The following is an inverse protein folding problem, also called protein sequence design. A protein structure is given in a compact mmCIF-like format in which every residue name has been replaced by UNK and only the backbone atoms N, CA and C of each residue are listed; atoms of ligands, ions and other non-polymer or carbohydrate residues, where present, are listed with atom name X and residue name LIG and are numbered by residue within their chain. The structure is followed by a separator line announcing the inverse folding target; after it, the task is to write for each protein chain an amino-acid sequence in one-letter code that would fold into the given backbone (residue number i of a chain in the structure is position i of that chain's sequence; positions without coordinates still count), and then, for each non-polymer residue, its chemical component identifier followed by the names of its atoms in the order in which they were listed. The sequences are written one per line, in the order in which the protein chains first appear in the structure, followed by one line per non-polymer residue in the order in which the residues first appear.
data_IF_946202002159
#
_entry.id   IF_946202002159
#
_cell.length_a   1.000
_cell.length_b   1.000
_cell.length_c   1.000
_cell.angle_alpha   90.00
_cell.angle_beta   90.00
_cell.angle_gamma   90.00
#
_symmetry.space_group_name_H-M   'P 1'
#
loop_
_entity.id
_entity.type
_entity.pdbx_description
1 polymer ?
#
# COMPACT_ATOMS: atom_id res chain seq x y z
N UNK A 1 5.73 19.55 14.86
CA UNK A 1 5.43 18.07 14.30
C UNK A 1 4.55 17.02 15.08
N UNK A 2 3.27 16.98 14.36
CA UNK A 2 2.22 16.47 14.97
C UNK A 2 2.73 14.77 15.54
N UNK A 3 2.91 14.13 16.70
CA UNK A 3 3.26 12.89 17.07
C UNK A 3 2.45 12.16 16.65
N UNK A 4 2.39 10.84 15.84
CA UNK A 4 1.21 10.25 15.44
C UNK A 4 1.16 9.35 16.76
N UNK A 5 -0.39 9.48 17.14
CA UNK A 5 -1.03 8.59 18.28
C UNK A 5 -1.21 7.36 18.20
N UNK A 6 -0.83 6.09 19.30
CA UNK A 6 -1.69 4.73 19.21
C UNK A 6 -2.96 4.87 18.70
N UNK A 7 -3.67 6.06 19.14
CA UNK A 7 -5.07 6.25 19.25
C UNK A 7 -5.82 6.48 17.89
N UNK A 8 -4.71 7.34 16.77
CA UNK A 8 -4.68 7.37 15.37
C UNK A 8 -4.87 5.62 14.69
N UNK A 9 -3.33 5.50 14.51
CA UNK A 9 -3.12 4.23 13.53
C UNK A 9 -4.43 2.89 14.67
N UNK A 10 -4.72 3.03 15.70
CA UNK A 10 -6.25 2.20 15.63
C UNK A 10 -7.04 1.99 15.15
N UNK A 11 -7.67 3.64 15.08
CA UNK A 11 -8.49 4.16 14.36
C UNK A 11 -8.46 3.93 12.76
N UNK A 12 -7.05 3.90 12.08
CA UNK A 12 -7.25 3.65 10.56
C UNK A 12 -7.54 2.09 10.71
N UNK A 13 -6.86 1.11 11.69
CA UNK A 13 -7.40 0.00 11.60
C UNK A 13 -8.54 -0.35 11.45
N UNK A 14 -9.22 0.38 12.30
CA UNK A 14 -10.59 -0.20 12.71
C UNK A 14 -11.43 0.36 11.42
N UNK A 15 -11.36 1.58 10.69
CA UNK A 15 -11.39 1.57 9.48
C UNK A 15 -11.56 1.01 8.32
N UNK A 16 -10.16 0.60 8.10
CA UNK A 16 -10.29 -0.48 7.10
C UNK A 16 -11.06 -2.08 7.05
N UNK A 17 -11.53 -2.23 8.38
CA UNK A 17 -12.81 -3.49 8.91
C UNK A 17 -13.81 -2.84 8.33
N UNK A 18 -14.07 -1.76 8.74
CA UNK A 18 -15.98 -1.28 8.44
C UNK A 18 -15.28 -0.87 7.07
N UNK A 19 -14.71 -0.56 6.42
CA UNK A 19 -14.62 -0.42 5.04
C UNK A 19 -14.89 -1.78 4.28
N UNK A 20 -14.23 -2.91 4.56
CA UNK A 20 -14.01 -4.05 3.93
C UNK A 20 -15.61 -4.45 4.08
N UNK A 21 -16.54 -4.11 5.37
CA UNK A 21 -17.84 -4.38 5.72
C UNK A 21 -18.74 -4.03 4.62
N UNK A 22 -18.10 -3.06 4.37
CA UNK A 22 -19.40 -2.30 3.15
C UNK A 22 -19.06 -2.30 2.03
N UNK A 23 -17.59 -2.79 1.40
CA UNK A 23 -16.88 -3.28 0.71
C UNK A 23 -18.20 -3.71 -0.61
N UNK A 24 -17.78 -3.46 -1.95
CA UNK A 24 -18.86 -4.13 -3.39
C UNK A 24 -18.00 -4.11 -4.18
N UNK A 25 -17.77 -5.15 -5.02
CA UNK A 25 -16.70 -5.46 -6.40
C UNK A 25 -17.85 -4.59 -6.96
N UNK A 26 -16.57 -3.58 -7.91
CA UNK A 26 -17.06 -2.60 -8.94
C UNK A 26 -17.64 -3.92 -10.59
N UNK A 27 -16.91 -5.02 -9.86
CA UNK A 27 -18.18 -6.02 -11.20
C UNK A 27 -19.24 -6.30 -10.30
N UNK A 28 -20.17 -5.85 -9.26
CA UNK A 28 -21.37 -6.68 -8.77
C UNK A 28 -21.27 -7.62 -8.53
N UNK A 29 -20.03 -8.86 -8.68
CA UNK A 29 -19.89 -10.30 -8.28
C UNK A 29 -20.10 -10.68 -7.07
N UNK A 30 -21.07 -11.67 -6.58
CA UNK A 30 -20.70 -12.12 -4.70
C UNK A 30 -19.19 -12.43 -4.63
N UNK A 31 -18.74 -13.61 -5.64
CA UNK A 31 -17.59 -14.00 -5.13
C UNK A 31 -16.19 -13.42 -5.47
N UNK A 32 -16.93 -12.33 -6.32
CA UNK A 32 -15.28 -11.08 -6.30
C UNK A 32 -15.56 -10.26 -5.05
N UNK A 33 -16.67 -9.64 -4.64
CA UNK A 33 -17.16 -9.11 -3.49
C UNK A 33 -15.93 -9.64 -2.12
N UNK A 34 -16.53 -11.09 -1.90
CA UNK A 34 -16.32 -11.83 -1.19
C UNK A 34 -14.46 -11.70 -0.98
N UNK A 35 -14.01 -11.97 -2.10
CA UNK A 35 -12.27 -12.28 -2.38
C UNK A 35 -11.66 -10.82 -2.40
N UNK A 36 -11.85 -10.01 -2.44
CA UNK A 36 -11.73 -8.32 -2.04
C UNK A 36 -11.85 -8.27 -0.93
N UNK A 37 -13.35 -8.67 -0.31
CA UNK A 37 -13.10 -8.04 1.15
C UNK A 37 -12.18 -8.73 2.36
N UNK A 38 -11.70 -10.37 1.61
CA UNK A 38 -10.74 -11.22 2.43
C UNK A 38 -9.23 -10.65 2.20
N UNK A 39 -9.08 -10.33 0.98
CA UNK A 39 -7.91 -9.62 0.98
C UNK A 39 -7.98 -7.95 1.43
N UNK A 40 -8.71 -7.20 1.48
CA UNK A 40 -8.30 -6.01 2.25
C UNK A 40 -8.16 -6.38 3.97
N UNK A 41 -9.04 -7.41 4.90
CA UNK A 41 -8.99 -8.22 6.04
C UNK A 41 -7.33 -8.55 5.89
N UNK A 42 -7.01 -9.26 5.05
CA UNK A 42 -5.58 -10.43 5.31
C UNK A 42 -4.30 -9.49 5.11
N UNK A 43 -4.86 -8.94 3.93
CA UNK A 43 -3.09 -7.44 4.43
C UNK A 43 -3.32 -6.48 5.21
N UNK A 44 -4.99 -6.06 5.83
CA UNK A 44 -4.32 -5.36 6.89
C UNK A 44 -3.72 -5.97 8.18
N UNK A 45 -4.16 -7.34 8.47
CA UNK A 45 -3.84 -8.26 9.55
C UNK A 45 -2.43 -8.18 9.21
N UNK A 46 -1.86 -8.49 7.99
CA UNK A 46 -0.47 -9.13 7.85
C UNK A 46 0.46 -7.06 8.25
N UNK A 47 0.48 -6.69 7.67
CA UNK A 47 0.96 -5.22 7.46
C UNK A 47 1.04 -4.34 9.22
N UNK A 48 -0.50 -4.49 9.57
CA UNK A 48 -0.32 -4.03 11.41
C UNK A 48 0.51 -4.57 12.21
N UNK A 49 0.24 -6.53 11.81
CA UNK A 49 0.98 -6.81 12.64
C UNK A 49 2.29 -7.10 12.39
N UNK A 50 3.11 -6.94 10.95
CA UNK A 50 4.21 -6.77 10.83
C UNK A 50 5.24 -5.46 11.43
N UNK A 51 4.29 -4.63 11.51
CA UNK A 51 4.73 -3.32 11.98
C UNK A 51 4.67 -2.77 13.46
N UNK A 52 4.48 -4.35 14.38
CA UNK A 52 3.96 -3.81 15.79
C UNK A 52 4.92 -3.81 16.68
N UNK A 53 6.16 -3.74 16.09
CA UNK A 53 7.78 -3.99 17.06
C UNK A 53 8.53 -2.65 16.47
N UNK A 54 7.53 -1.60 15.49
CA UNK A 54 7.97 0.06 15.13
C UNK A 54 8.07 0.65 16.20
N UNK A 55 9.17 1.36 16.56
CA UNK A 55 9.26 2.49 17.74
C UNK A 55 9.92 3.46 17.50
N UNK A 56 10.19 3.54 15.79
CA UNK A 56 10.77 4.66 14.76
C UNK A 56 9.54 5.70 14.95
N UNK A 57 9.53 7.14 15.29
CA UNK A 57 8.05 7.84 14.73
C UNK A 57 7.80 8.31 13.72
N UNK A 58 9.14 8.49 12.80
CA UNK A 58 9.09 8.22 11.18
C UNK A 58 8.63 7.59 10.58
N UNK A 59 9.30 6.43 11.22
CA UNK A 59 8.70 5.14 10.38
C UNK A 59 7.28 5.02 10.37
N UNK A 60 6.47 5.17 11.41
CA UNK A 60 5.42 5.03 11.78
C UNK A 60 4.32 5.82 11.31
N UNK A 61 5.19 7.46 11.21
CA UNK A 61 4.42 8.54 10.42
C UNK A 61 4.09 7.91 9.15
N UNK A 62 4.84 7.52 8.36
CA UNK A 62 5.16 6.81 6.66
C UNK A 62 4.09 5.65 6.42
N UNK A 63 3.98 4.45 7.79
CA UNK A 63 3.18 4.04 7.77
C UNK A 63 1.40 4.38 7.75
N UNK A 64 1.50 5.42 8.18
CA UNK A 64 0.05 5.98 8.41
C UNK A 64 -0.18 6.63 7.04
N UNK A 65 0.59 7.24 6.61
CA UNK A 65 0.25 8.15 5.27
C UNK A 65 0.48 7.30 3.97
N UNK A 66 1.17 6.18 4.29
CA UNK A 66 1.30 5.44 3.20
C UNK A 66 -0.44 4.35 3.64
N UNK A 67 -0.92 4.50 4.65
CA UNK A 67 -1.83 3.54 4.43
C UNK A 67 -2.90 4.21 4.69
N UNK A 68 -3.38 5.63 4.66
CA UNK A 68 -3.98 6.64 4.01
C UNK A 68 -4.49 7.02 2.76
N UNK A 69 -3.22 7.00 1.77
CA UNK A 69 -3.05 6.96 0.88
C UNK A 69 -3.48 5.31 -0.28
N UNK A 70 -3.41 4.31 0.82
CA UNK A 70 -3.84 2.98 0.15
C UNK A 70 -5.27 3.47 -0.09
N UNK A 71 -6.23 3.52 1.43
CA UNK A 71 -7.66 3.70 1.26
C UNK A 71 -8.02 4.46 0.51
N UNK A 72 -7.31 5.61 -0.13
CA UNK A 72 -7.79 6.39 -0.62
C UNK A 72 -8.37 6.69 -2.57
N UNK A 73 -7.08 5.83 -2.64
CA UNK A 73 -6.42 4.79 -3.83
C UNK A 73 -7.89 4.19 -4.06
N UNK A 74 -8.00 3.02 -3.13
CA UNK A 74 -9.01 1.97 -2.95
C UNK A 74 -10.42 2.56 -3.59
N UNK A 75 -11.04 3.02 -2.29
CA UNK A 75 -12.26 4.04 -2.38
C UNK A 75 -12.45 4.96 -3.64
N UNK A 76 -11.25 5.78 -4.43
CA UNK A 76 -11.39 6.48 -5.56
C UNK A 76 -11.39 5.77 -6.81
N UNK A 77 -10.97 4.37 -6.44
CA UNK A 77 -10.89 3.51 -8.00
C UNK A 77 -11.71 1.81 -7.89
N UNK A 78 -12.85 2.25 -6.47
CA UNK A 78 -13.34 0.64 -6.35
C UNK A 78 -12.01 -0.97 -6.28
N UNK A 79 -10.79 -0.64 -6.33
CA UNK A 79 -9.73 -1.92 -6.67
C UNK A 79 -9.45 -1.71 -5.08
N UNK A 80 -9.46 -2.58 -4.30
CA UNK A 80 -8.54 -2.88 -3.26
C UNK A 80 -7.20 -3.71 -3.52
N UNK A 81 -6.97 -3.67 -4.80
CA UNK A 81 -5.53 -4.11 -5.24
C UNK A 81 -4.55 -3.11 -5.29
N UNK A 82 -2.94 -3.19 -5.03
CA UNK A 82 -2.13 -2.64 -5.26
C UNK A 82 -2.13 -1.98 -7.19
N UNK A 83 -1.79 -1.04 -7.29
CA UNK A 83 -2.26 -0.45 -9.26
C UNK A 83 -0.83 -0.77 -9.22
N UNK A 84 0.12 -1.41 -10.68
CA UNK A 84 1.09 -1.27 -10.73
C UNK A 84 1.42 -0.07 -11.01
N UNK A 85 2.79 0.11 -11.19
CA UNK A 85 3.70 1.28 -11.50
C UNK A 85 3.77 0.55 -13.41
N UNK A 86 3.20 1.12 -14.14
CA UNK A 86 3.52 0.62 -15.44
C UNK A 86 4.50 1.66 -16.05
N UNK A 87 5.87 1.90 -15.72
CA UNK A 87 7.16 2.14 -15.91
C UNK A 87 7.77 1.51 -17.28
N UNK A 88 7.98 2.13 -18.31
CA UNK A 88 8.17 1.12 -19.29
C UNK A 88 9.74 0.57 -19.21
N UNK A 89 9.18 -0.54 -19.02
CA UNK A 89 10.89 -1.61 -19.37
C UNK A 89 12.04 -0.89 -20.27
N UNK A 90 11.44 -0.84 -21.47
CA UNK A 90 12.40 -0.11 -22.79
C UNK A 90 13.12 1.41 -22.42
N UNK A 91 12.96 1.88 -21.26
CA UNK A 91 13.46 2.78 -20.94
C UNK A 91 15.01 2.38 -20.24
N UNK A 92 15.01 0.93 -20.37
CA UNK A 92 16.41 0.17 -19.33
C UNK A 92 17.65 0.83 -20.50
N UNK A 93 18.74 1.56 -19.96
CA UNK A 93 19.81 1.32 -20.73
C UNK A 93 20.38 -0.01 -20.75
N UNK A 94 21.06 -0.99 -21.54
CA UNK A 94 21.21 -2.23 -21.51
C UNK A 94 21.77 -2.92 -19.93
N UNK A 95 21.48 -3.68 -19.11
CA UNK A 95 21.95 -4.09 -18.12
C UNK A 95 23.44 -3.89 -17.72
N UNK A 96 24.09 -3.65 -18.39
CA UNK A 96 25.94 -3.73 -18.62
C UNK A 96 26.35 -2.41 -18.78
N UNK A 97 25.29 -1.25 -18.98
CA UNK A 97 25.92 0.13 -19.01
C UNK A 97 25.87 0.92 -17.84
N UNK A 98 26.58 1.79 -17.45
CA UNK A 98 27.07 2.37 -16.70
C UNK A 98 25.67 3.52 -15.96
N UNK A 99 24.81 3.50 -16.72
CA UNK A 99 23.29 4.20 -16.96
C UNK A 99 22.22 3.66 -16.17
N UNK A 100 22.52 1.85 -15.80
CA UNK A 100 21.55 1.33 -15.27
C UNK A 100 21.07 1.43 -13.94
N UNK A 101 22.56 1.12 -12.92
CA UNK A 101 22.29 1.79 -11.66
C UNK A 101 21.97 2.98 -11.17
N UNK A 102 21.93 4.17 -12.27
CA UNK A 102 21.08 5.40 -12.04
C UNK A 102 19.78 5.43 -11.97
N UNK A 103 19.70 4.65 -13.28
CA UNK A 103 17.87 4.38 -13.49
C UNK A 103 16.99 3.79 -12.93
N UNK A 104 17.68 2.55 -12.20
CA UNK A 104 17.18 1.72 -11.10
C UNK A 104 17.17 2.53 -9.66
N UNK A 105 17.85 3.42 -9.65
CA UNK A 105 17.96 4.06 -8.33
C UNK A 105 17.03 5.71 -8.19
N UNK A 106 16.85 6.04 -9.16
CA UNK A 106 15.75 6.79 -9.45
C UNK A 106 14.78 6.07 -9.98
N UNK A 107 13.92 4.89 -9.75
CA UNK A 107 13.49 4.26 -10.21
C UNK A 107 12.74 3.76 -8.38
N UNK A 108 13.31 3.71 -7.70
CA UNK A 108 13.78 3.50 -6.13
C UNK A 108 12.63 4.44 -5.68
N UNK A 109 13.15 5.71 -6.16
CA UNK A 109 12.96 6.91 -5.39
C UNK A 109 11.65 7.08 -5.94
N UNK A 110 11.23 6.88 -7.15
CA UNK A 110 10.05 7.60 -8.10
C UNK A 110 8.64 6.15 -7.46
N UNK A 111 8.81 5.59 -6.58
CA UNK A 111 7.65 4.74 -6.05
C UNK A 111 6.86 5.86 -5.19
N UNK A 112 5.61 5.16 -5.60
CA UNK A 112 4.79 5.92 -4.79
C UNK A 112 4.58 5.33 -3.72
N UNK A 113 4.51 6.57 -2.45
CA UNK A 113 4.05 6.04 -1.24
C UNK A 113 3.42 5.37 -0.84
N UNK A 114 2.43 4.65 -1.40
CA UNK A 114 1.17 3.56 -1.21
C UNK A 114 1.41 2.29 -1.62
N UNK A 115 3.24 1.94 -2.44
CA UNK A 115 3.38 0.86 -2.80
C UNK A 115 5.14 0.31 -1.61
N UNK A 116 5.00 0.82 -0.83
CA UNK A 116 6.43 0.65 0.09
C UNK A 116 6.58 -0.10 0.62
N UNK A 117 5.25 -0.76 1.28
CA UNK A 117 4.94 -2.29 2.00
C UNK A 117 4.61 -3.34 1.27
N UNK A 118 4.51 -2.99 -0.13
CA UNK A 118 4.07 -4.06 -1.20
C UNK A 118 5.14 -5.37 -1.67
N UNK A 119 5.97 -4.24 -1.69
CA UNK A 119 7.05 -5.27 -2.37
C UNK A 119 8.14 -5.94 -1.53
N UNK A 120 8.08 -5.85 -0.31
CA UNK A 120 8.65 -6.27 1.29
C UNK A 120 7.42 -7.82 1.21
N UNK A 121 6.59 -7.97 0.65
CA UNK A 121 5.79 -9.05 0.36
C UNK A 121 5.58 -9.82 -0.30
N UNK A 122 6.27 -9.34 -2.12
CA UNK A 122 6.17 -10.13 -3.33
C UNK A 122 7.35 -11.37 -2.89
#
# INVERSE_FOLDING_TARGET
MTSVTRQEVLGLYRKIFRIAKTWQSASGQMNETEKEKQYIISEAKTLFRKNRTLTDPELIKQCVEECKARIELGLHYRNPYPRPIHLPPMGLALPQARAFRHQEKLRKISKPVYLKSHDEIS
#
